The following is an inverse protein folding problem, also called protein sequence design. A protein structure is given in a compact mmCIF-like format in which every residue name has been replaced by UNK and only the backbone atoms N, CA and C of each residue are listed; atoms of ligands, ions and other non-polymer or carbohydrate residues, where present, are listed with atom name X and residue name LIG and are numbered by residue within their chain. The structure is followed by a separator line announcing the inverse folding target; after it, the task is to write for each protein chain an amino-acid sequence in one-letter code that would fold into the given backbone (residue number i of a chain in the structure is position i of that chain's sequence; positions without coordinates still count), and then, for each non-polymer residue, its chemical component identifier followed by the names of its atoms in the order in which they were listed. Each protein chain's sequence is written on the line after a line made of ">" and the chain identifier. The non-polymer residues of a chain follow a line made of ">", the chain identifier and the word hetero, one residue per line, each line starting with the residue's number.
data_IF_191120394463
#
_entry.id   IF_191120394463
#
_cell.length_a   1.000
_cell.length_b   1.000
_cell.length_c   1.000
_cell.angle_alpha   90.00
_cell.angle_beta   90.00
_cell.angle_gamma   90.00
#
_symmetry.space_group_name_H-M   'P 1'
#
loop_
_entity.id
_entity.type
_entity.pdbx_description
1 polymer ?
#
# COMPACT_ATOMS: atom_id res chain seq x y z
N UNK A 1 -0.02 -29.90 35.00
CA UNK A 1 -1.18 -30.55 36.14
C UNK A 1 -0.91 -31.68 35.80
N UNK A 2 -1.18 -32.66 36.94
CA UNK A 2 -1.02 -33.79 37.45
C UNK A 2 -1.92 -34.69 37.45
N UNK A 3 -1.08 -35.90 36.24
CA UNK A 3 -2.20 -36.77 35.82
C UNK A 3 -3.33 -37.56 36.65
N UNK A 4 -2.76 -37.34 38.07
CA UNK A 4 -3.10 -38.21 39.23
C UNK A 4 -3.61 -39.73 39.35
N UNK A 5 -4.52 -40.18 39.09
CA UNK A 5 -4.51 -42.11 39.42
C UNK A 5 -4.98 -42.44 38.26
N UNK A 6 -4.84 -41.85 36.95
CA UNK A 6 -5.16 -42.34 36.00
C UNK A 6 -4.46 -43.72 35.29
N UNK A 7 -4.47 -45.02 35.31
CA UNK A 7 -3.73 -46.15 35.40
C UNK A 7 -4.09 -46.40 33.36
N UNK A 8 -5.62 -46.54 33.30
CA UNK A 8 -5.56 -47.27 31.81
C UNK A 8 -5.20 -46.04 30.92
N UNK A 9 -4.97 -46.93 29.60
CA UNK A 9 -4.69 -45.81 28.47
C UNK A 9 -5.30 -45.04 28.36
N UNK A 10 -4.55 -44.07 28.17
CA UNK A 10 -5.39 -42.52 27.58
C UNK A 10 -6.67 -42.11 28.34
N UNK A 11 -6.24 -42.30 30.07
CA UNK A 11 -7.42 -42.23 30.41
C UNK A 11 -7.91 -40.42 30.79
N UNK A 12 -6.34 -40.25 30.70
CA UNK A 12 -6.58 -38.12 31.29
C UNK A 12 -6.21 -37.61 30.00
N UNK A 13 -7.94 -37.28 29.18
CA UNK A 13 -7.86 -36.43 28.16
C UNK A 13 -7.84 -34.93 28.61
N UNK A 14 -7.60 -34.21 27.59
CA UNK A 14 -6.92 -32.65 28.05
C UNK A 14 -7.25 -32.03 26.83
N UNK A 15 -8.59 -31.32 26.08
CA UNK A 15 -8.49 -30.66 25.33
C UNK A 15 -7.50 -29.12 25.22
N UNK A 16 -7.14 -29.00 24.08
CA UNK A 16 -6.73 -27.65 23.78
C UNK A 16 -8.01 -26.68 22.92
N UNK A 17 -7.53 -25.63 23.78
CA UNK A 17 -8.49 -24.57 23.44
C UNK A 17 -7.79 -23.31 23.12
N UNK A 18 -8.02 -22.67 21.69
CA UNK A 18 -7.75 -21.50 20.92
C UNK A 18 -8.54 -20.36 21.15
N UNK A 19 -8.20 -19.28 21.14
CA UNK A 19 -8.66 -17.82 21.28
C UNK A 19 -9.10 -17.51 19.29
N UNK A 20 -9.04 -18.39 18.44
CA UNK A 20 -9.33 -18.29 17.37
C UNK A 20 -10.45 -19.26 16.75
N UNK A 21 -11.23 -19.69 15.32
CA UNK A 21 -11.78 -20.53 15.16
C UNK A 21 -11.00 -21.38 14.13
N UNK A 22 -11.28 -22.41 14.39
CA UNK A 22 -10.47 -23.53 13.15
C UNK A 22 -10.49 -23.11 11.89
N UNK A 23 -11.53 -22.05 11.36
CA UNK A 23 -10.88 -21.47 9.65
C UNK A 23 -9.95 -20.25 9.80
N UNK A 24 -9.79 -19.80 11.21
CA UNK A 24 -9.08 -18.89 11.14
C UNK A 24 -7.74 -19.53 11.21
N UNK A 25 -7.90 -20.56 11.95
CA UNK A 25 -6.17 -21.86 12.55
C UNK A 25 -5.92 -22.11 10.93
N UNK A 26 -6.53 -22.53 10.33
CA UNK A 26 -6.42 -23.18 9.08
C UNK A 26 -5.69 -22.59 7.83
N UNK A 27 -6.19 -21.23 7.92
CA UNK A 27 -6.26 -19.87 7.24
C UNK A 27 -4.26 -19.46 7.62
N UNK A 28 -4.01 -19.27 9.00
CA UNK A 28 -2.97 -18.92 9.57
C UNK A 28 -2.17 -20.12 8.87
N UNK A 29 -2.30 -21.28 9.26
CA UNK A 29 -1.20 -22.36 9.26
C UNK A 29 -0.87 -22.83 7.10
N UNK A 30 -2.19 -22.07 6.49
CA UNK A 30 -2.30 -22.40 5.19
C UNK A 30 -1.04 -21.33 4.53
N UNK A 31 -1.32 -19.68 5.14
CA UNK A 31 -0.49 -18.79 4.55
C UNK A 31 0.84 -18.92 4.97
N UNK A 32 1.12 -19.46 6.19
CA UNK A 32 2.35 -19.16 6.63
C UNK A 32 3.64 -20.18 5.97
N UNK A 33 4.54 -19.93 5.93
CA UNK A 33 5.97 -20.94 5.61
C UNK A 33 6.28 -21.98 6.59
N UNK A 34 6.30 -21.64 7.32
CA UNK A 34 6.53 -22.84 8.38
C UNK A 34 5.79 -22.48 9.79
N UNK A 35 4.99 -23.58 10.20
CA UNK A 35 4.23 -23.38 11.54
C UNK A 35 4.92 -25.21 12.63
N UNK A 36 4.69 -24.85 13.90
CA UNK A 36 5.23 -25.68 14.60
C UNK A 36 4.32 -24.99 16.21
N UNK A 37 4.18 -26.50 16.55
CA UNK A 37 3.57 -26.74 18.47
C UNK A 37 4.64 -27.40 18.97
N UNK A 38 4.95 -27.05 20.41
CA UNK A 38 5.69 -28.13 21.27
C UNK A 38 4.33 -28.66 22.48
N UNK A 39 5.29 -29.90 22.66
CA UNK A 39 4.13 -30.83 23.72
C UNK A 39 5.55 -31.12 24.57
N UNK A 40 5.21 -30.50 25.51
CA UNK A 40 6.09 -30.46 26.82
C UNK A 40 5.95 -31.75 28.12
N UNK A 41 6.85 -32.81 28.23
CA UNK A 41 6.22 -33.59 29.15
C UNK A 41 7.41 -33.76 30.22
N UNK A 42 6.97 -33.67 31.42
CA UNK A 42 7.56 -34.07 32.87
C UNK A 42 6.99 -35.38 32.94
N UNK A 43 7.89 -36.45 33.23
CA UNK A 43 7.77 -37.84 33.59
C UNK A 43 8.47 -37.58 35.22
N UNK A 44 7.90 -39.20 35.56
CA UNK A 44 8.67 -39.81 36.32
C UNK A 44 7.61 -40.58 37.23
N UNK A 45 8.78 -41.79 36.75
CA UNK A 45 7.43 -43.62 36.66
C UNK A 45 6.41 -43.47 36.09
N UNK A 46 6.54 -42.52 34.26
CA UNK A 46 5.19 -42.34 33.96
C UNK A 46 5.36 -42.66 32.35
N UNK A 47 5.61 -43.70 31.80
CA UNK A 47 6.19 -44.44 30.54
C UNK A 47 5.37 -43.54 29.45
N UNK A 48 5.80 -42.83 28.24
CA UNK A 48 4.50 -43.10 27.10
C UNK A 48 4.69 -44.03 26.28
N UNK A 49 5.16 -45.77 26.20
CA UNK A 49 5.08 -47.11 26.00
C UNK A 49 5.43 -47.94 27.07
N UNK A 50 4.96 -49.06 27.44
CA UNK A 50 5.33 -50.09 27.97
C UNK A 50 4.80 -51.31 28.13
N UNK A 51 5.59 -52.78 27.66
CA UNK A 51 5.09 -53.84 27.01
C UNK A 51 4.46 -53.76 26.23
N UNK A 52 4.76 -52.74 25.15
CA UNK A 52 3.61 -53.18 23.77
C UNK A 52 2.23 -51.90 24.04
N UNK A 53 2.05 -51.50 24.92
CA UNK A 53 0.52 -50.76 24.91
C UNK A 53 1.69 -49.11 25.43
N UNK A 54 0.74 -48.50 24.79
CA UNK A 54 0.78 -47.07 24.51
C UNK A 54 0.00 -45.93 25.35
N UNK A 55 0.47 -45.13 26.71
CA UNK A 55 0.06 -44.52 27.32
C UNK A 55 -0.43 -43.14 26.82
N UNK A 56 0.65 -42.25 26.44
CA UNK A 56 0.21 -41.02 25.71
C UNK A 56 -0.19 -41.25 24.33
N UNK A 57 -0.61 -40.36 24.33
CA UNK A 57 -0.73 -39.42 22.65
C UNK A 57 -1.57 -38.52 22.64
N UNK A 58 -1.29 -37.74 21.22
CA UNK A 58 -2.03 -36.39 20.86
C UNK A 58 -2.95 -36.84 19.75
N UNK A 59 -3.98 -35.92 19.50
CA UNK A 59 -4.87 -35.97 18.13
C UNK A 59 -4.39 -34.23 17.86
N UNK A 60 -4.12 -34.73 15.93
CA UNK A 60 -4.37 -33.65 15.37
C UNK A 60 -5.76 -32.80 14.99
N UNK A 61 -5.64 -32.34 14.33
CA UNK A 61 -6.60 -31.12 13.74
C UNK A 61 -7.80 -31.96 12.68
N UNK A 62 -7.67 -33.31 12.42
CA UNK A 62 -8.69 -34.27 11.50
C UNK A 62 -9.00 -35.51 12.18
N UNK A 63 -8.88 -35.02 13.70
CA UNK A 63 -9.14 -36.10 15.21
C UNK A 63 -8.71 -37.32 14.85
N UNK A 64 -7.71 -37.60 14.00
CA UNK A 64 -6.52 -38.31 14.27
C UNK A 64 -5.73 -38.97 14.84
N UNK A 65 -5.33 -40.37 16.04
CA UNK A 65 -4.46 -40.07 16.81
C UNK A 65 -2.86 -40.47 16.12
N UNK A 66 -2.31 -39.39 16.95
CA UNK A 66 -0.47 -39.53 16.54
C UNK A 66 0.08 -39.74 18.24
N UNK A 67 1.26 -41.23 18.15
CA UNK A 67 1.75 -41.48 19.07
C UNK A 67 3.50 -40.43 18.92
N UNK A 68 3.75 -40.76 20.43
CA UNK A 68 5.12 -39.68 20.46
C UNK A 68 5.80 -40.91 20.27
N UNK A 69 6.95 -40.49 19.45
CA UNK A 69 7.87 -41.58 19.18
C UNK A 69 8.86 -41.77 20.57
N UNK A 70 9.11 -43.26 20.59
CA UNK A 70 9.74 -43.58 21.67
C UNK A 70 10.50 -42.60 22.11
N UNK A 71 10.21 -42.46 23.81
CA UNK A 71 11.18 -41.10 24.40
C UNK A 71 12.31 -42.18 25.47
N UNK A 72 13.33 -42.89 25.17
CA UNK A 72 14.09 -43.42 26.01
C UNK A 72 13.83 -43.20 27.13
N UNK A 73 14.07 -41.96 28.06
CA UNK A 73 14.29 -41.41 28.89
C UNK A 73 13.16 -41.31 29.79
N UNK A 74 11.76 -41.13 29.25
CA UNK A 74 10.28 -41.70 30.04
C UNK A 74 10.14 -43.47 30.05
N UNK A 75 10.48 -44.01 29.37
CA UNK A 75 9.96 -45.43 29.00
C UNK A 75 10.86 -46.44 30.26
N UNK A 76 12.02 -45.80 30.98
CA UNK A 76 12.90 -46.27 31.77
C UNK A 76 12.18 -45.75 33.02
N UNK A 77 11.64 -46.95 33.98
CA UNK A 77 11.20 -46.56 35.13
C UNK A 77 12.33 -46.57 35.86
N UNK A 78 12.36 -44.90 36.40
CA UNK A 78 13.19 -44.34 37.35
C UNK A 78 12.84 -43.51 37.95
N UNK A 79 12.94 -43.14 39.18
CA UNK A 79 12.60 -42.28 40.26
C UNK A 79 12.62 -40.89 40.28
N UNK A 80 13.53 -40.50 39.48
CA UNK A 80 13.61 -39.43 38.76
C UNK A 80 13.32 -38.45 37.65
N UNK A 81 12.98 -37.05 37.99
CA UNK A 81 11.93 -36.22 36.99
C UNK A 81 12.39 -35.81 35.90
N UNK A 82 12.57 -36.38 35.04
CA UNK A 82 12.47 -36.04 33.11
C UNK A 82 11.94 -35.47 32.59
N UNK A 83 12.61 -34.76 31.94
CA UNK A 83 11.74 -33.20 30.60
C UNK A 83 11.95 -34.37 29.35
N UNK A 84 10.93 -33.95 28.72
CA UNK A 84 10.74 -34.08 27.11
C UNK A 84 10.65 -32.70 26.62
N UNK A 85 10.37 -32.74 25.32
CA UNK A 85 10.08 -31.57 24.48
C UNK A 85 10.23 -32.31 23.37
N UNK A 86 8.92 -32.11 22.29
CA UNK A 86 8.24 -32.77 21.46
C UNK A 86 7.72 -31.99 20.35
N UNK A 87 8.47 -31.47 19.18
CA UNK A 87 8.31 -30.79 18.26
C UNK A 87 7.36 -30.65 17.27
N UNK A 88 5.88 -30.55 16.50
CA UNK A 88 5.29 -30.85 15.75
C UNK A 88 5.34 -29.83 14.67
N UNK A 89 6.11 -30.44 13.46
CA UNK A 89 6.38 -29.25 12.34
C UNK A 89 5.43 -29.61 10.98
N UNK A 90 5.06 -31.08 10.95
CA UNK A 90 3.86 -31.41 10.15
C UNK A 90 2.39 -30.55 10.04
N UNK A 91 2.22 -29.55 9.16
CA UNK A 91 1.13 -28.73 9.28
C UNK A 91 0.07 -29.11 8.71
N UNK A 92 0.41 -30.36 8.34
CA UNK A 92 -1.25 -31.05 7.69
C UNK A 92 -2.05 -31.83 9.12
N UNK A 93 -0.94 -32.03 10.08
CA UNK A 93 -1.40 -32.79 11.98
C UNK A 93 -1.86 -31.46 12.42
N UNK A 94 -1.54 -29.99 12.34
CA UNK A 94 -1.67 -28.82 12.93
C UNK A 94 -2.76 -27.94 12.97
N UNK A 95 -3.12 -27.75 14.37
CA UNK A 95 -2.67 -27.77 15.61
C UNK A 95 -3.23 -29.01 16.15
N UNK A 96 -2.83 -29.50 17.30
CA UNK A 96 -2.61 -30.08 18.38
C UNK A 96 -4.78 -29.55 19.17
N UNK A 97 -5.53 -30.63 19.09
CA UNK A 97 -6.86 -30.49 19.36
C UNK A 97 -6.90 -30.79 20.78
N UNK A 98 -6.23 -32.35 21.04
CA UNK A 98 -6.37 -33.29 22.15
C UNK A 98 -5.28 -33.44 22.34
N UNK A 99 -4.34 -33.98 23.89
CA UNK A 99 -3.52 -35.04 24.22
C UNK A 99 -4.08 -35.83 25.18
N UNK A 100 -3.68 -36.78 25.28
CA UNK A 100 -3.96 -38.07 26.23
C UNK A 100 -2.71 -38.88 27.12
N UNK A 101 -2.78 -38.38 28.02
CA UNK A 101 -1.94 -39.45 29.44
C UNK A 101 -2.46 -40.36 29.97
N UNK A 102 -1.78 -41.34 30.58
CA UNK A 102 -2.04 -42.44 32.02
C UNK A 102 -0.87 -42.21 32.35
N UNK A 103 -1.02 -42.77 33.41
CA UNK A 103 0.27 -43.77 34.11
C UNK A 103 0.07 -44.72 34.72
N UNK A 104 0.28 -46.01 34.13
CA UNK A 104 0.17 -47.16 34.70
C UNK A 104 1.02 -47.86 36.14
N UNK A 105 2.07 -46.59 36.88
CA UNK A 105 2.93 -47.11 37.94
C UNK A 105 2.29 -46.22 38.93
N UNK A 106 1.73 -45.76 39.07
CA UNK A 106 1.59 -44.59 40.48
C UNK A 106 2.38 -43.52 40.27
N UNK A 107 3.54 -43.35 39.22
CA UNK A 107 4.08 -42.42 39.04
C UNK A 107 4.01 -40.89 38.57
N UNK A 108 4.64 -39.63 38.64
CA UNK A 108 4.04 -38.18 38.02
C UNK A 108 4.00 -37.79 36.82
N UNK A 109 3.19 -37.26 35.92
CA UNK A 109 3.52 -36.61 34.99
C UNK A 109 2.95 -35.09 35.00
N UNK A 110 3.69 -34.21 33.77
CA UNK A 110 3.21 -33.08 34.28
C UNK A 110 3.32 -32.25 32.33
N UNK A 111 1.95 -32.33 31.97
CA UNK A 111 2.75 -31.94 30.26
C UNK A 111 1.70 -30.49 30.01
N UNK A 112 2.83 -29.78 28.94
CA UNK A 112 2.51 -28.85 28.38
C UNK A 112 2.37 -28.48 26.94
N UNK A 113 1.42 -27.91 26.44
CA UNK A 113 1.23 -27.84 24.89
C UNK A 113 1.37 -26.34 24.93
N UNK A 114 2.28 -25.93 24.10
CA UNK A 114 2.34 -24.06 23.49
C UNK A 114 1.16 -24.16 22.79
N UNK A 115 1.52 -22.30 22.64
CA UNK A 115 0.80 -21.75 21.63
C UNK A 115 1.05 -22.72 19.98
N UNK A 116 0.53 -22.52 18.94
CA UNK A 116 0.71 -22.79 17.56
C UNK A 116 1.81 -21.54 17.26
N UNK A 117 2.94 -21.62 16.60
CA UNK A 117 3.75 -20.78 16.37
C UNK A 117 3.79 -20.35 14.68
N UNK A 118 3.47 -19.82 13.88
CA UNK A 118 3.70 -20.03 12.84
C UNK A 118 4.82 -18.61 12.13
N UNK A 119 5.56 -18.65 10.98
CA UNK A 119 6.15 -17.79 10.58
C UNK A 119 6.43 -18.18 8.79
N UNK A 120 7.33 -17.11 8.61
CA UNK A 120 7.67 -17.04 7.20
C UNK A 120 6.51 -15.83 6.43
N UNK A 121 6.52 -15.44 5.41
CA UNK A 121 6.26 -14.38 4.56
C UNK A 121 4.57 -15.72 3.95
N UNK A 122 3.36 -14.97 4.68
CA UNK A 122 2.38 -14.93 4.26
C UNK A 122 2.35 -14.83 2.75
N UNK A 123 1.83 -15.99 1.80
CA UNK A 123 1.79 -15.56 0.04
C UNK A 123 0.82 -14.61 0.18
N UNK A 124 1.25 -13.50 -0.51
CA UNK A 124 0.37 -12.98 -0.70
C UNK A 124 -0.16 -12.70 -2.21
N UNK A 125 -1.18 -13.59 -1.52
CA UNK A 125 -2.36 -14.13 -3.01
C UNK A 125 -2.56 -12.86 -3.91
N UNK A 126 -2.01 -12.69 -4.71
CA UNK A 126 -2.42 -11.13 -5.56
C UNK A 126 -3.78 -10.76 -5.43
N UNK A 127 -3.91 -9.28 -5.33
CA UNK A 127 -5.27 -8.89 -4.85
C UNK A 127 -6.32 -9.54 -5.75
N UNK A 128 -7.51 -10.10 -5.22
CA UNK A 128 -8.64 -10.71 -6.05
C UNK A 128 -8.97 -9.85 -7.59
N UNK A 129 -9.15 -10.08 -8.85
CA UNK A 129 -10.05 -9.39 -9.70
C UNK A 129 -11.49 -9.42 -10.00
N UNK A 130 -11.89 -10.24 -9.28
CA UNK A 130 -13.53 -10.26 -9.12
C UNK A 130 -14.10 -11.61 -8.13
N UNK A 131 -15.33 -11.06 -8.08
CA UNK A 131 -16.29 -12.09 -6.99
C UNK A 131 -15.73 -13.39 -6.94
N UNK A 132 -15.34 -14.25 -8.29
CA UNK A 132 -15.25 -15.15 -8.45
C UNK A 132 -13.51 -15.75 -7.57
N UNK A 133 -12.93 -14.73 -8.02
CA UNK A 133 -11.49 -15.22 -7.35
C UNK A 133 -11.78 -14.82 -6.10
N UNK A 134 -12.43 -14.02 -4.88
CA UNK A 134 -12.76 -14.02 -4.15
C UNK A 134 -13.34 -15.18 -3.51
N UNK A 135 -14.66 -15.96 -4.03
CA UNK A 135 -15.06 -17.10 -4.06
C UNK A 135 -13.42 -18.25 -3.69
N UNK A 136 -12.83 -18.49 -4.59
CA UNK A 136 -11.84 -19.30 -4.64
C UNK A 136 -11.04 -19.28 -3.84
N UNK A 137 -10.57 -17.64 -3.12
CA UNK A 137 -10.06 -17.40 -2.12
C UNK A 137 -10.68 -17.84 -0.81
N UNK A 138 -12.17 -18.45 -0.69
CA UNK A 138 -12.39 -19.08 0.64
C UNK A 138 -13.64 -17.77 1.48
N UNK A 139 -14.00 -16.61 0.32
CA UNK A 139 -14.70 -15.66 0.87
C UNK A 139 -16.75 -16.20 0.30
N UNK A 140 -17.20 -16.33 1.75
CA UNK A 140 -18.56 -16.96 1.48
C UNK A 140 -19.81 -16.04 1.89
N UNK A 141 -19.53 -15.11 2.43
CA UNK A 141 -20.29 -13.37 2.66
C UNK A 141 -20.70 -13.02 1.91
N UNK A 142 -21.97 -12.48 1.56
CA UNK A 142 -22.71 -11.69 0.29
C UNK A 142 -22.23 -10.26 1.07
N UNK A 143 -21.75 -9.51 0.40
CA UNK A 143 -21.25 -8.12 0.63
C UNK A 143 -20.68 -7.43 -0.43
N UNK A 144 -19.81 -6.24 -0.14
CA UNK A 144 -19.37 -5.48 -0.85
C UNK A 144 -17.92 -6.04 -0.51
N UNK A 145 -17.34 -6.33 -1.56
CA UNK A 145 -15.40 -6.21 -1.78
C UNK A 145 -15.04 -5.33 -2.79
N UNK A 146 -13.32 -4.80 -2.33
CA UNK A 146 -12.49 -4.38 -2.92
C UNK A 146 -11.09 -5.74 -4.09
N UNK A 147 -11.72 -5.18 -5.29
CA UNK A 147 -11.52 -6.09 -6.30
C UNK A 147 -10.18 -5.44 -7.05
N UNK A 148 -9.19 -5.57 -7.88
CA UNK A 148 -8.57 -5.47 -8.71
C UNK A 148 -9.15 -4.75 -10.22
N UNK A 149 -9.78 -4.03 -10.53
CA UNK A 149 -9.53 -3.34 -11.94
C UNK A 149 -8.50 -3.22 -12.74
N UNK A 150 -8.80 -2.83 -14.41
CA UNK A 150 -7.99 -2.63 -15.16
C UNK A 150 -7.09 -1.70 -15.09
N UNK A 151 -7.27 -0.68 -14.56
CA UNK A 151 -6.39 0.50 -13.48
C UNK A 151 -6.59 1.02 -12.66
N UNK A 152 -7.63 0.41 -11.44
CA UNK A 152 -8.52 0.93 -10.45
C UNK A 152 -8.62 0.22 -9.58
N UNK A 153 -8.98 -0.25 -8.28
CA UNK A 153 -9.38 -0.65 -7.10
C UNK A 153 -10.75 -0.16 -7.12
N UNK A 154 -11.76 -1.57 -7.89
CA UNK A 154 -13.24 -1.35 -8.18
C UNK A 154 -13.71 -1.95 -6.63
N UNK A 155 -14.81 -1.26 -6.38
CA UNK A 155 -15.62 -1.26 -5.34
C UNK A 155 -16.80 -2.53 -5.98
N UNK A 156 -17.13 -3.92 -5.59
CA UNK A 156 -18.23 -4.42 -5.95
C UNK A 156 -19.13 -5.19 -4.94
N UNK A 157 -20.34 -5.21 -5.05
CA UNK A 157 -20.95 -5.93 -4.38
C UNK A 157 -21.00 -7.70 -4.99
N UNK A 158 -20.63 -8.53 -3.89
CA UNK A 158 -20.58 -10.10 -4.14
C UNK A 158 -21.97 -10.85 -3.91
N UNK A 159 -22.14 -11.82 -4.53
CA UNK A 159 -23.49 -12.67 -4.21
C UNK A 159 -23.04 -14.15 -4.21
N UNK A 160 -22.12 -14.49 -3.02
CA UNK A 160 -21.52 -15.89 -3.02
C UNK A 160 -22.81 -17.42 -2.87
N UNK A 161 -24.10 -16.74 -2.81
CA UNK A 161 -25.38 -17.10 -2.94
C UNK A 161 -25.61 -17.78 -4.37
N UNK A 162 -25.24 -16.81 -5.25
CA UNK A 162 -25.37 -17.10 -6.60
C UNK A 162 -24.33 -17.86 -7.57
N UNK A 163 -24.99 -18.38 -8.34
CA UNK A 163 -23.81 -19.08 -9.69
C UNK A 163 -22.91 -17.90 -10.25
N UNK A 164 -21.36 -18.55 -10.41
CA UNK A 164 -20.73 -17.10 -11.10
C UNK A 164 -20.98 -17.00 -12.64
N UNK A 165 -22.25 -18.04 -13.42
CA UNK A 165 -22.44 -16.82 -14.21
C UNK A 165 -23.82 -16.35 -14.54
N UNK A 166 -24.42 -16.23 -13.30
CA UNK A 166 -25.43 -15.08 -13.13
C UNK A 166 -24.87 -13.54 -13.17
N UNK A 167 -26.05 -12.54 -13.39
CA UNK A 167 -25.40 -11.39 -13.66
C UNK A 167 -25.44 -10.66 -12.70
N UNK A 168 -26.20 -11.27 -11.22
CA UNK A 168 -26.44 -10.77 -9.88
C UNK A 168 -24.90 -10.73 -8.82
N UNK A 169 -24.24 -12.07 -9.73
CA UNK A 169 -22.88 -12.59 -8.90
C UNK A 169 -22.26 -11.36 -8.40
N UNK A 170 -21.87 -10.99 -9.43
CA UNK A 170 -21.32 -9.88 -9.28
C UNK A 170 -21.09 -8.23 -9.52
N UNK A 171 -21.85 -7.48 -8.66
CA UNK A 171 -22.17 -5.75 -9.23
C UNK A 171 -21.37 -5.03 -9.06
N UNK A 172 -21.01 -3.91 -9.88
CA UNK A 172 -20.18 -3.19 -9.87
C UNK A 172 -20.68 -1.65 -8.88
N UNK A 173 -20.22 -1.19 -7.82
CA UNK A 173 -20.64 0.10 -7.23
C UNK A 173 -20.10 0.99 -7.91
N UNK A 174 -18.42 0.94 -8.06
CA UNK A 174 -17.69 2.14 -8.22
C UNK A 174 -16.12 2.07 -8.05
N UNK A 175 -15.50 2.55 -8.38
CA UNK A 175 -14.22 2.74 -7.80
C UNK A 175 -13.39 2.98 -6.81
N UNK A 176 -12.39 3.10 -6.24
CA UNK A 176 -11.54 3.68 -4.66
C UNK A 176 -10.70 4.59 -5.56
N UNK A 177 -10.52 5.96 -5.16
CA UNK A 177 -9.49 6.98 -5.37
C UNK A 177 -8.34 6.43 -4.53
N UNK A 178 -7.76 5.79 -4.54
CA UNK A 178 -6.21 5.41 -3.99
C UNK A 178 -5.19 5.87 -4.40
N UNK A 179 -4.52 6.75 -3.87
CA UNK A 179 -2.93 7.21 -4.51
C UNK A 179 -1.84 6.65 -3.18
N UNK A 180 -1.08 6.16 -4.10
CA UNK A 180 -0.30 5.31 -3.01
C UNK A 180 0.93 6.25 -3.06
N UNK A 181 0.78 7.38 -3.72
CA UNK A 181 2.00 8.42 -3.61
C UNK A 181 1.77 9.87 -3.51
N UNK A 182 0.71 10.24 -2.85
CA UNK A 182 0.03 11.56 -2.55
C UNK A 182 0.61 12.33 -3.95
N UNK A 183 0.40 13.20 -4.61
CA UNK A 183 1.58 14.03 -5.19
C UNK A 183 0.54 15.39 -5.23
N UNK A 184 0.88 16.65 -5.00
CA UNK A 184 0.61 18.05 -5.22
C UNK A 184 2.03 19.19 -4.64
N UNK A 185 1.92 20.24 -5.50
CA UNK A 185 2.76 21.21 -5.24
C UNK A 185 2.28 22.62 -5.56
N UNK A 186 2.70 23.29 -4.83
CA UNK A 186 2.31 24.65 -5.21
C UNK A 186 3.56 25.53 -4.79
N UNK A 187 3.99 26.23 -6.21
CA UNK A 187 4.94 27.10 -5.94
C UNK A 187 4.97 28.42 -6.91
N UNK A 188 6.10 29.61 -6.57
CA UNK A 188 5.98 30.84 -6.74
C UNK A 188 6.93 31.38 -7.07
N UNK A 189 7.18 32.56 -8.00
CA UNK A 189 8.13 32.85 -8.51
C UNK A 189 8.27 34.16 -7.60
N UNK A 190 9.70 34.88 -6.98
CA UNK A 190 10.11 36.12 -6.53
C UNK A 190 10.27 37.26 -7.31
N UNK A 191 10.99 37.03 -8.52
CA UNK A 191 11.57 37.43 -9.51
C UNK A 191 11.38 37.85 -10.75
N UNK A 192 11.39 38.88 -11.44
CA UNK A 192 11.35 38.95 -13.18
C UNK A 192 11.96 38.09 -13.73
N UNK A 193 10.97 37.54 -14.72
CA UNK A 193 11.14 36.68 -15.20
C UNK A 193 11.84 36.48 -17.29
N UNK A 194 12.29 36.78 -18.05
CA UNK A 194 12.38 37.20 -19.54
C UNK A 194 13.25 35.96 -20.37
N UNK A 195 13.74 34.47 -19.97
CA UNK A 195 14.74 33.62 -20.77
C UNK A 195 13.28 33.43 -21.74
N UNK A 196 14.06 32.80 -22.70
CA UNK A 196 13.59 32.04 -23.64
C UNK A 196 13.90 30.41 -23.25
N UNK A 197 13.18 29.59 -24.12
CA UNK A 197 13.60 28.11 -24.12
C UNK A 197 13.74 27.38 -23.25
N UNK A 198 14.08 28.16 -21.92
CA UNK A 198 14.15 27.44 -20.57
C UNK A 198 12.89 26.89 -19.81
N UNK A 199 12.99 26.01 -18.71
CA UNK A 199 11.57 25.41 -18.20
C UNK A 199 11.89 26.73 -16.79
N UNK A 200 10.38 27.47 -16.66
CA UNK A 200 11.13 28.30 -15.45
C UNK A 200 11.02 27.83 -14.13
N UNK A 201 11.67 28.38 -13.85
CA UNK A 201 12.43 28.15 -11.99
C UNK A 201 11.42 28.88 -11.38
N UNK A 202 11.00 28.55 -10.15
CA UNK A 202 11.10 28.82 -8.86
C UNK A 202 11.03 29.34 -7.59
N UNK A 203 10.80 30.05 -6.75
CA UNK A 203 12.15 30.63 -5.67
C UNK A 203 11.26 29.80 -4.50
N UNK A 204 9.96 30.17 -4.24
CA UNK A 204 9.06 29.95 -3.15
C UNK A 204 8.21 29.10 -3.75
N UNK A 205 8.66 27.48 -2.04
CA UNK A 205 7.64 26.98 -1.59
C UNK A 205 6.21 27.01 -0.93
N UNK A 206 4.83 27.18 -1.27
CA UNK A 206 4.21 27.01 -0.62
C UNK A 206 3.74 25.28 0.45
N UNK A 207 3.57 24.37 -0.55
CA UNK A 207 3.49 23.18 -0.73
C UNK A 207 4.24 22.18 -1.71
N UNK A 208 4.75 21.02 -1.62
CA UNK A 208 5.28 19.99 -2.41
C UNK A 208 5.43 18.94 -1.82
N UNK A 209 4.01 18.04 -1.15
CA UNK A 209 4.15 17.38 -0.97
C UNK A 209 4.62 15.73 -1.70
N UNK A 210 5.62 14.77 -1.48
CA UNK A 210 5.78 14.08 -2.42
C UNK A 210 7.13 14.43 -3.01
N UNK A 211 7.43 15.52 -2.88
CA UNK A 211 8.93 16.03 -3.74
C UNK A 211 8.95 16.07 -5.11
N UNK A 212 7.97 15.99 -5.78
CA UNK A 212 8.32 16.12 -7.27
C UNK A 212 8.31 16.85 -8.38
N UNK A 213 8.32 18.23 -7.76
CA UNK A 213 8.47 19.78 -8.27
C UNK A 213 9.59 20.21 -7.50
N UNK A 214 10.68 20.27 -8.91
CA UNK A 214 12.24 20.55 -8.33
C UNK A 214 12.03 22.55 -9.19
N UNK A 215 12.08 23.07 -7.70
CA UNK A 215 12.08 24.40 -8.04
C UNK A 215 12.78 24.90 -8.77
N UNK A 216 14.68 25.19 -8.47
CA UNK A 216 15.34 25.26 -9.07
C UNK A 216 15.44 24.87 -11.13
N UNK A 217 14.97 24.20 -11.19
CA UNK A 217 15.12 23.79 -12.27
C UNK A 217 13.30 23.58 -13.35
N UNK A 218 12.63 23.96 -12.19
CA UNK A 218 11.08 24.37 -12.84
C UNK A 218 10.58 23.18 -13.38
N UNK A 219 10.91 21.70 -13.31
CA UNK A 219 10.54 20.50 -13.41
C UNK A 219 9.91 19.95 -12.55
N UNK A 220 8.37 19.20 -12.90
CA UNK A 220 7.60 18.49 -12.47
C UNK A 220 8.26 16.75 -12.80
N UNK A 221 8.22 16.08 -11.90
CA UNK A 221 8.58 14.89 -12.49
C UNK A 221 7.51 13.70 -11.62
N UNK A 222 6.70 13.17 -12.36
CA UNK A 222 5.54 12.56 -12.33
C UNK A 222 5.96 10.70 -11.40
N UNK A 223 5.73 10.70 -10.03
CA UNK A 223 6.17 9.61 -9.40
C UNK A 223 5.37 8.27 -9.04
N UNK A 224 4.30 8.68 -10.15
CA UNK A 224 3.40 7.08 -10.68
C UNK A 224 2.95 7.32 -12.07
N UNK A 225 2.12 6.43 -12.90
CA UNK A 225 1.11 6.68 -13.64
C UNK A 225 0.21 7.44 -13.24
N UNK A 226 -0.36 8.28 -14.39
CA UNK A 226 -2.07 8.58 -13.87
C UNK A 226 -2.60 9.92 -14.43
N UNK A 227 -3.33 10.37 -13.80
CA UNK A 227 -3.99 11.64 -14.57
C UNK A 227 -3.51 13.03 -13.75
N UNK A 228 -3.16 13.54 -14.02
CA UNK A 228 -2.71 14.94 -13.64
C UNK A 228 -3.59 16.06 -13.98
N UNK A 229 -3.19 17.27 -12.82
CA UNK A 229 -3.87 18.30 -13.38
C UNK A 229 -2.77 19.51 -13.21
N UNK A 230 -2.84 20.37 -13.84
CA UNK A 230 -1.83 21.30 -13.95
C UNK A 230 -2.21 22.99 -14.25
N UNK A 231 -2.08 23.63 -13.26
CA UNK A 231 -2.52 25.15 -13.68
C UNK A 231 -1.45 26.20 -13.01
N UNK A 232 -1.26 27.15 -14.15
CA UNK A 232 -0.21 28.52 -14.19
C UNK A 232 -0.83 29.68 -14.03
N UNK A 233 -0.81 30.54 -13.35
CA UNK A 233 -0.87 31.73 -13.19
C UNK A 233 0.75 32.82 -13.56
N UNK A 234 0.41 34.10 -14.32
CA UNK A 234 1.04 34.81 -14.39
C UNK A 234 1.00 36.26 -14.51
N UNK A 235 1.43 37.20 -14.56
CA UNK A 235 1.52 39.08 -15.26
C UNK A 235 2.82 39.00 -16.06
N UNK A 236 1.72 39.13 -17.21
CA UNK A 236 2.94 39.45 -18.72
C UNK A 236 3.07 41.10 -18.25
N UNK A 237 4.08 41.52 -17.98
CA UNK A 237 4.53 42.84 -18.37
C UNK A 237 5.67 43.04 -20.24
N UNK A 238 4.71 44.15 -20.65
CA UNK A 238 5.95 44.49 -21.86
C UNK A 238 6.50 45.57 -21.50
N UNK A 239 8.09 46.16 -22.31
CA UNK A 239 7.99 47.44 -22.38
C UNK A 239 7.55 48.55 -22.93
N UNK A 240 8.33 49.60 -22.30
CA UNK A 240 7.47 51.09 -22.98
C UNK A 240 8.61 50.84 -24.62
N UNK A 241 7.95 51.44 -25.60
CA UNK A 241 8.53 51.57 -27.23
C UNK A 241 8.89 53.66 -26.42
N UNK A 242 10.17 53.41 -26.23
CA UNK A 242 10.76 54.66 -26.35
C UNK A 242 11.45 55.33 -28.05
N UNK A 243 10.70 55.93 -28.36
CA UNK A 243 10.99 56.68 -29.33
C UNK A 243 10.13 57.59 -30.24
N UNK A 244 11.02 58.55 -31.07
CA UNK A 244 9.83 59.68 -31.76
C UNK A 244 8.75 59.46 -32.76
N UNK A 245 9.01 58.08 -33.08
CA UNK A 245 7.93 57.15 -34.08
C UNK A 245 7.85 55.66 -33.89
N UNK A 246 7.24 55.32 -32.58
CA UNK A 246 6.93 53.74 -32.09
C UNK A 246 6.09 53.08 -33.28
N UNK A 247 6.89 52.48 -34.15
CA UNK A 247 6.62 51.42 -34.99
C UNK A 247 5.32 50.45 -34.26
N UNK A 248 4.36 50.45 -34.77
CA UNK A 248 3.36 49.67 -34.28
C UNK A 248 4.02 47.81 -34.62
N UNK A 249 4.42 47.57 -33.38
CA UNK A 249 4.73 46.32 -33.12
C UNK A 249 4.09 45.50 -32.23
N UNK A 250 3.74 44.06 -32.84
CA UNK A 250 2.75 43.10 -31.94
C UNK A 250 3.41 42.57 -30.75
N UNK A 251 3.03 42.62 -29.74
CA UNK A 251 3.96 42.48 -28.43
C UNK A 251 3.17 40.92 -28.12
N UNK A 252 3.80 40.12 -27.93
CA UNK A 252 3.38 38.73 -27.53
C UNK A 252 4.56 38.19 -26.12
N UNK A 253 3.47 37.59 -25.45
CA UNK A 253 4.01 36.45 -24.39
C UNK A 253 3.46 35.19 -24.53
N UNK A 254 3.80 34.19 -24.28
CA UNK A 254 3.39 32.83 -24.30
C UNK A 254 3.60 31.82 -23.16
N UNK A 255 2.66 31.38 -22.37
CA UNK A 255 3.27 30.63 -21.29
C UNK A 255 2.60 29.44 -21.69
N UNK A 256 3.69 28.76 -22.27
CA UNK A 256 3.58 26.95 -22.98
C UNK A 256 3.61 26.14 -21.45
N UNK A 257 2.97 25.04 -21.63
CA UNK A 257 3.49 23.53 -21.03
C UNK A 257 4.21 22.85 -21.62
N UNK A 258 5.20 21.85 -21.46
CA UNK A 258 5.58 20.72 -21.89
C UNK A 258 5.48 19.63 -21.11
N UNK A 259 5.33 18.79 -21.82
CA UNK A 259 5.83 17.22 -21.27
C UNK A 259 6.67 16.46 -22.19
N UNK A 260 7.52 16.06 -21.65
CA UNK A 260 8.52 15.26 -22.15
C UNK A 260 9.24 16.07 -23.25
N UNK A 261 9.66 17.24 -23.42
CA UNK A 261 10.28 18.51 -24.59
C UNK A 261 9.11 18.19 -25.53
N UNK A 262 7.83 17.95 -25.72
CA UNK A 262 6.90 18.23 -26.63
C UNK A 262 5.77 19.43 -25.88
N UNK A 263 5.47 20.48 -26.78
CA UNK A 263 4.65 21.15 -26.54
C UNK A 263 3.44 20.88 -26.01
N UNK A 264 2.68 20.93 -25.11
CA UNK A 264 1.05 20.32 -25.14
C UNK A 264 -0.07 21.22 -24.76
N UNK A 265 0.34 22.25 -24.68
CA UNK A 265 -0.20 23.68 -24.43
C UNK A 265 -0.24 24.70 -24.57
N UNK A 266 -1.10 25.73 -24.79
CA UNK A 266 -0.20 27.20 -25.07
C UNK A 266 -1.45 28.34 -24.31
N UNK A 267 -1.46 29.23 -23.72
CA UNK A 267 -1.68 30.20 -23.75
C UNK A 267 -0.76 31.63 -23.97
N UNK A 268 -1.67 32.64 -24.53
CA UNK A 268 -0.70 33.59 -25.17
C UNK A 268 -1.69 35.07 -24.93
N UNK A 269 -0.35 36.05 -24.44
CA UNK A 269 -1.23 37.44 -24.23
C UNK A 269 -0.25 38.73 -25.73
N UNK A 270 -1.53 38.90 -26.38
CA UNK A 270 -1.13 39.70 -27.82
C UNK A 270 -1.52 41.25 -26.69
N UNK A 271 -0.48 42.11 -27.00
CA UNK A 271 -1.04 43.69 -26.75
C UNK A 271 -0.54 44.27 -28.27
N UNK A 272 -2.01 44.62 -28.42
CA UNK A 272 -1.47 45.93 -29.75
C UNK A 272 -0.45 47.30 -29.09
N UNK A 273 -1.22 48.02 -30.17
CA UNK A 273 -0.94 49.68 -29.65
C UNK A 273 -1.32 50.32 -28.28
N UNK A 274 -0.40 50.33 -27.13
CA UNK A 274 -0.52 51.20 -26.03
C UNK A 274 0.68 51.79 -26.02
N UNK A 275 0.01 52.93 -25.39
CA UNK A 275 0.83 54.45 -25.18
C UNK A 275 1.22 54.80 -23.70
N UNK A 276 0.32 53.80 -22.76
CA UNK A 276 0.19 53.86 -21.44
C UNK A 276 1.37 52.96 -20.67
N UNK A 277 1.73 53.34 -19.18
CA UNK A 277 2.67 53.34 -18.77
C UNK A 277 2.70 52.04 -18.31
N UNK A 278 1.77 51.41 -17.34
CA UNK A 278 0.96 50.29 -17.43
C UNK A 278 0.69 48.73 -18.79
N UNK A 279 1.50 48.45 -19.62
CA UNK A 279 1.33 47.38 -20.34
C UNK A 279 1.35 45.79 -19.63
N UNK A 280 0.59 45.79 -18.57
CA UNK A 280 0.72 44.73 -18.32
C UNK A 280 -1.22 43.29 -18.42
N UNK A 281 -0.68 42.00 -18.37
CA UNK A 281 -1.91 41.44 -18.60
C UNK A 281 -1.49 40.33 -17.80
N UNK A 282 -2.62 39.60 -17.27
CA UNK A 282 -2.80 37.93 -16.85
C UNK A 282 -3.00 36.85 -17.74
N UNK A 283 -1.88 35.85 -17.82
CA UNK A 283 -1.86 34.78 -18.36
C UNK A 283 -2.03 33.43 -17.68
N UNK A 284 -2.46 32.93 -17.82
CA UNK A 284 -3.15 31.66 -17.08
C UNK A 284 -3.06 30.46 -17.95
N UNK A 285 -2.86 29.18 -17.65
CA UNK A 285 -3.13 27.93 -18.35
C UNK A 285 -3.54 26.83 -17.83
N UNK A 286 -4.32 26.18 -17.76
CA UNK A 286 -4.87 25.49 -16.76
C UNK A 286 -4.69 23.75 -18.04
N UNK A 287 -4.38 22.91 -17.39
CA UNK A 287 -4.33 20.99 -18.25
C UNK A 287 -4.49 20.00 -17.31
N UNK A 288 -5.50 19.36 -17.98
CA UNK A 288 -5.64 17.38 -17.75
C UNK A 288 -4.64 16.68 -18.11
N UNK A 289 -3.52 16.17 -17.85
CA UNK A 289 -2.24 15.56 -18.83
C UNK A 289 -2.47 14.16 -17.86
N UNK A 290 -2.44 12.94 -19.02
CA UNK A 290 -2.32 11.76 -18.65
C UNK A 290 -0.40 11.28 -18.32
N UNK A 291 0.26 11.15 -17.57
CA UNK A 291 1.69 10.93 -17.11
C UNK A 291 1.69 9.40 -17.00
N UNK A 292 2.79 8.82 -17.76
CA UNK A 292 3.57 8.15 -17.34
C UNK A 292 5.10 7.99 -15.85
N UNK A 293 4.65 7.02 -15.06
CA UNK A 293 6.23 7.80 -14.38
C UNK A 293 7.29 8.12 -14.79
N UNK A 294 8.21 8.68 -14.14
CA UNK A 294 8.99 9.58 -14.52
C UNK A 294 8.72 10.81 -15.89
N UNK A 295 7.77 11.02 -16.65
CA UNK A 295 7.12 11.70 -17.08
C UNK A 295 7.23 12.89 -16.76
N UNK A 296 7.89 14.38 -17.50
CA UNK A 296 8.81 15.60 -16.63
C UNK A 296 7.59 16.53 -17.83
N UNK A 297 6.90 17.49 -16.46
CA UNK A 297 6.22 18.33 -17.03
C UNK A 297 6.66 19.74 -16.24
N UNK A 298 6.49 20.98 -17.04
CA UNK A 298 7.35 22.42 -16.92
C UNK A 298 6.60 23.43 -17.69
N UNK A 299 6.61 24.67 -17.62
CA UNK A 299 6.26 25.76 -18.27
C UNK A 299 7.19 26.27 -18.50
N UNK A 300 7.39 26.92 -19.93
CA UNK A 300 8.13 27.71 -20.57
C UNK A 300 7.76 29.00 -21.14
N UNK A 301 8.51 29.99 -21.07
CA UNK A 301 7.79 31.35 -22.20
C UNK A 301 8.19 31.01 -23.51
N UNK A 302 7.97 31.24 -24.08
CA UNK A 302 7.41 32.11 -25.61
C UNK A 302 7.40 34.05 -25.58
N UNK A 303 8.34 34.48 -25.90
CA UNK A 303 8.32 35.57 -26.01
C UNK A 303 8.53 36.31 -27.49
N UNK A 304 7.89 37.12 -28.04
CA UNK A 304 7.43 37.62 -29.21
C UNK A 304 8.97 38.71 -29.44
N UNK A 305 9.32 39.10 -30.36
CA UNK A 305 10.74 39.88 -31.21
C UNK A 305 10.67 41.44 -30.04
N UNK A 306 9.41 42.39 -29.73
CA UNK A 306 9.65 43.15 -29.17
C UNK A 306 9.75 43.28 -27.74
N UNK A 307 10.04 42.52 -26.96
CA UNK A 307 10.35 42.01 -25.71
C UNK A 307 9.25 41.37 -24.77
N UNK A 308 8.94 41.15 -23.48
CA UNK A 308 8.44 40.98 -22.63
C UNK A 308 8.40 40.34 -21.85
N UNK A 309 7.98 39.82 -20.75
CA UNK A 309 8.65 39.32 -19.15
C UNK A 309 7.45 38.80 -18.32
N UNK A 310 7.74 37.69 -17.50
CA UNK A 310 6.68 37.83 -16.34
C UNK A 310 7.28 38.72 -15.44
N UNK A 311 6.19 39.44 -14.43
CA UNK A 311 6.63 40.49 -13.75
C UNK A 311 6.16 39.64 -12.21
N UNK A 312 7.27 39.88 -11.56
CA UNK A 312 7.01 39.59 -9.92
C UNK A 312 8.44 40.26 -9.05
N UNK A 313 8.27 41.55 -9.03
CA UNK A 313 9.06 42.01 -8.36
C UNK A 313 8.41 42.49 -6.84
N UNK A 314 8.66 42.05 -5.66
CA UNK A 314 8.02 42.60 -4.43
C UNK A 314 8.43 43.83 -4.41
N UNK A 315 7.70 45.23 -4.84
CA UNK A 315 8.26 46.55 -4.25
C UNK A 315 7.77 46.90 -2.87
N UNK A 316 7.45 46.30 -1.74
CA UNK A 316 7.04 46.44 -0.17
C UNK A 316 7.05 45.62 0.44
N UNK A 317 6.99 45.35 1.68
CA UNK A 317 6.27 44.95 2.37
C UNK A 317 5.14 44.70 2.81
N UNK A 318 4.26 45.47 1.59
CA UNK A 318 2.75 45.37 2.46
C UNK A 318 2.31 44.46 1.05
N UNK A 319 3.25 44.62 -0.15
CA UNK A 319 2.59 43.60 -1.44
C UNK A 319 3.43 42.30 -1.46
N UNK A 320 3.00 41.15 -0.53
CA UNK A 320 3.20 40.01 -0.72
C UNK A 320 3.01 39.00 -1.06
N UNK A 321 2.51 39.15 -2.16
CA UNK A 321 1.99 38.23 -3.01
C UNK A 321 3.02 38.12 -4.46
N UNK A 322 2.97 36.77 -4.87
CA UNK A 322 3.55 36.63 -6.46
C UNK A 322 2.40 36.63 -7.32
N UNK A 323 2.81 37.33 -8.49
CA UNK A 323 1.92 37.46 -9.29
C UNK A 323 1.82 35.90 -10.35
N UNK A 324 2.95 35.49 -10.39
CA UNK A 324 3.39 34.25 -10.75
C UNK A 324 3.57 32.40 -9.96
N UNK A 325 2.79 31.77 -10.34
CA UNK A 325 2.54 30.63 -9.51
C UNK A 325 2.20 29.44 -10.65
N UNK A 326 3.08 28.53 -10.05
CA UNK A 326 2.25 26.69 -10.82
C UNK A 326 2.38 25.70 -9.58
N UNK A 327 1.22 25.43 -10.18
CA UNK A 327 0.35 24.34 -9.60
C UNK A 327 -0.24 23.43 -9.67
N UNK A 328 0.11 21.64 -9.17
CA UNK A 328 -0.14 20.69 -9.88
C UNK A 328 -0.58 19.33 -8.67
N UNK A 329 -1.35 18.16 -9.20
CA UNK A 329 -1.51 17.84 -8.14
C UNK A 329 -2.22 16.07 -9.15
N UNK A 330 -1.75 15.12 -8.53
CA UNK A 330 -2.33 13.75 -8.93
C UNK A 330 -3.75 13.82 -8.77
N UNK A 331 -4.86 13.79 -9.89
CA UNK A 331 -6.44 13.36 -9.74
C UNK A 331 -6.53 12.01 -9.56
N UNK A 332 -5.92 11.23 -10.31
CA UNK A 332 -6.42 9.89 -10.11
C UNK A 332 -4.66 8.87 -10.35
N UNK A 333 -5.00 8.36 -9.81
CA UNK A 333 -3.84 6.59 -9.83
C UNK A 333 -3.78 5.94 -10.97
N UNK A 334 -3.20 5.31 -12.00
CA UNK A 334 -3.30 4.17 -12.55
C UNK A 334 -2.33 3.33 -11.78
N UNK A 335 -3.13 2.04 -11.46
CA UNK A 335 -2.35 1.28 -10.18
C UNK A 335 -2.48 -0.38 -11.60
#
# INVERSE_FOLDING_TARGET
>A
MNIGNCTEPGCYPRQIKYNASDRQIQALIQLSDDCFQYIWYYCRNSPFKYNGTVYAWWIDKDEKRNEFPSLENCDNLNDTLKFHSYQIEDKDKLPVTRVHFSNPFKGSGKHKVSRLYCSGKAKTQPMPRSCDDLQRMGHTLNGIYSVRGAKQIETVFCQFDKRYVEQEFQERIGYQDIKTKPTYFYVQKDKNFAERNVPLPFEITIVNIGGAMDLPSGVFTAPVNGTYFFSFAGLAQFPMLTGPDPVPVQRELGANLYKNGERIAISQVNIGYLVYPDNRSPITLQSTVSLGARDKVWIQLSIGISGGFLYDERHSEVDQGSHSHFNGWLLEEEI
#
